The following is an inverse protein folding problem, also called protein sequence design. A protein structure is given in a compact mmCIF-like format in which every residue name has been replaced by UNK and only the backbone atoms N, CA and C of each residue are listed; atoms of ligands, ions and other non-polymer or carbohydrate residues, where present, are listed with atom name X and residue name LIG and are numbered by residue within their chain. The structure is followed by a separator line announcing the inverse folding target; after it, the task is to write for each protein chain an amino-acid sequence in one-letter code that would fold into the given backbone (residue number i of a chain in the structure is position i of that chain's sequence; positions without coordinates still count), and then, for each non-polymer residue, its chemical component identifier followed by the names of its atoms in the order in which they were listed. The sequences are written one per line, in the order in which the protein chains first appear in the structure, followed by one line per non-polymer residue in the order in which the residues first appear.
data_IF_145222473858
#
_entry.id   IF_145222473858
#
_cell.length_a   1.000
_cell.length_b   1.000
_cell.length_c   1.000
_cell.angle_alpha   90.00
_cell.angle_beta   90.00
_cell.angle_gamma   90.00
#
_symmetry.space_group_name_H-M   'P 1'
#
loop_
_entity.id
_entity.type
_entity.pdbx_description
1 polymer ?
#
# COMPACT_ATOMS: atom_id res chain seq x y z
N UNK A 1 -9.51 -6.64 5.77
CA UNK A 1 -9.96 -7.03 4.74
C UNK A 1 -9.39 -8.35 3.61
N UNK A 2 -10.18 -8.95 2.77
CA UNK A 2 -9.39 -9.65 1.67
C UNK A 2 -9.04 -8.97 0.57
N UNK A 3 -8.43 -9.54 -0.57
CA UNK A 3 -8.23 -9.10 -2.03
C UNK A 3 -9.35 -10.10 -2.68
N UNK A 4 -9.67 -9.42 -3.82
CA UNK A 4 -10.46 -10.27 -4.54
C UNK A 4 -9.46 -10.91 -5.65
N UNK A 5 -9.88 -12.52 -6.14
CA UNK A 5 -9.01 -12.66 -6.82
C UNK A 5 -9.86 -12.80 -8.53
N UNK A 6 -9.28 -13.24 -9.20
CA UNK A 6 -10.06 -13.35 -10.60
C UNK A 6 -9.69 -14.85 -11.21
N UNK A 7 -11.08 -15.07 -11.68
CA UNK A 7 -11.20 -16.75 -12.26
C UNK A 7 -11.21 -16.67 -13.55
N UNK A 8 -10.66 -16.77 -14.24
CA UNK A 8 -10.31 -16.83 -15.86
C UNK A 8 -10.67 -18.86 -16.13
N UNK A 9 -11.15 -18.55 -17.33
CA UNK A 9 -11.72 -20.16 -18.01
C UNK A 9 -11.13 -20.04 -18.82
N UNK A 10 -10.30 -19.99 -20.08
CA UNK A 10 -9.80 -20.27 -20.96
C UNK A 10 -9.71 -21.43 -22.01
N UNK A 11 -9.92 -22.29 -22.80
CA UNK A 11 -9.10 -24.06 -23.47
C UNK A 11 -9.30 -24.83 -22.84
N UNK A 12 -10.70 -24.84 -21.76
CA UNK A 12 -10.71 -25.72 -21.21
C UNK A 12 -9.83 -25.93 -19.77
N UNK A 13 -8.75 -24.85 -19.61
CA UNK A 13 -8.03 -24.46 -18.33
C UNK A 13 -8.46 -23.71 -17.18
N UNK A 14 -8.13 -23.75 -15.87
CA UNK A 14 -8.66 -22.69 -15.11
C UNK A 14 -7.62 -21.95 -14.64
N UNK A 15 -7.83 -20.91 -14.21
CA UNK A 15 -6.66 -20.00 -14.07
C UNK A 15 -7.06 -18.94 -12.52
N UNK A 16 -6.12 -19.04 -11.67
CA UNK A 16 -6.69 -17.98 -10.77
C UNK A 16 -5.86 -16.98 -10.95
N UNK A 17 -6.08 -15.71 -11.03
CA UNK A 17 -5.50 -14.80 -11.84
C UNK A 17 -4.48 -14.85 -12.65
N UNK A 18 -3.10 -14.97 -12.52
CA UNK A 18 -2.04 -15.64 -13.48
C UNK A 18 -1.93 -17.24 -12.75
N UNK A 19 -2.10 -18.12 -12.14
CA UNK A 19 -1.80 -19.29 -11.66
C UNK A 19 -2.57 -20.23 -11.93
N UNK A 20 -2.19 -21.21 -12.96
CA UNK A 20 -3.01 -22.49 -13.65
C UNK A 20 -3.21 -23.17 -12.70
N UNK A 21 -4.25 -23.75 -12.58
CA UNK A 21 -5.45 -25.25 -11.62
C UNK A 21 -4.50 -26.15 -12.03
N UNK A 22 -3.87 -27.23 -11.70
CA UNK A 22 -2.93 -27.93 -11.68
C UNK A 22 -3.91 -29.33 -11.57
N UNK A 23 -4.64 -29.10 -10.65
CA UNK A 23 -5.38 -30.30 -9.43
C UNK A 23 -6.49 -29.47 -9.07
N UNK A 24 -7.26 -29.82 -9.60
CA UNK A 24 -9.14 -29.56 -9.04
C UNK A 24 -9.84 -30.39 -8.30
N UNK A 25 -10.62 -30.01 -7.22
CA UNK A 25 -11.48 -30.97 -6.50
C UNK A 25 -10.84 -31.84 -5.54
N UNK A 26 -10.50 -31.30 -4.75
CA UNK A 26 -9.44 -32.13 -3.68
C UNK A 26 -10.31 -31.91 -2.55
N UNK A 27 -11.48 -32.54 -2.23
CA UNK A 27 -11.97 -32.73 -0.82
C UNK A 27 -11.51 -32.85 0.38
N UNK A 28 -11.78 -31.92 1.27
CA UNK A 28 -11.00 -31.67 2.09
C UNK A 28 -12.03 -31.73 3.55
N UNK A 29 -11.85 -31.66 4.92
CA UNK A 29 -12.81 -31.74 5.91
C UNK A 29 -13.73 -30.78 5.98
N UNK A 30 -13.44 -29.72 5.60
CA UNK A 30 -13.80 -28.45 5.41
C UNK A 30 -14.34 -27.68 4.20
N UNK A 31 -13.84 -27.92 3.02
CA UNK A 31 -14.55 -27.71 2.27
C UNK A 31 -13.63 -28.05 0.81
N UNK A 32 -12.78 -27.01 -0.11
CA UNK A 32 -12.78 -28.00 -1.44
C UNK A 32 -11.15 -27.27 -1.93
N UNK A 33 -10.06 -27.98 -2.21
CA UNK A 33 -8.51 -27.44 -2.50
C UNK A 33 -8.86 -27.99 -3.86
N UNK A 34 -7.78 -26.64 -4.64
CA UNK A 34 -7.30 -26.84 -5.95
C UNK A 34 -5.53 -26.35 -6.10
N UNK A 35 -4.87 -27.14 -6.10
CA UNK A 35 -3.57 -26.57 -6.67
C UNK A 35 -2.96 -25.99 -7.88
N UNK A 36 -2.33 -24.91 -7.44
CA UNK A 36 -2.20 -23.90 -8.73
C UNK A 36 -0.37 -23.69 -8.72
N UNK A 37 -0.03 -23.45 -9.91
CA UNK A 37 1.30 -23.90 -10.39
C UNK A 37 2.32 -22.68 -9.74
N UNK A 38 1.54 -21.11 -9.58
CA UNK A 38 2.23 -19.96 -9.48
C UNK A 38 1.87 -19.55 -7.62
N UNK A 39 2.51 -18.76 -6.84
CA UNK A 39 2.14 -18.06 -6.21
C UNK A 39 1.34 -16.92 -6.65
N UNK A 40 0.10 -16.46 -5.48
CA UNK A 40 -0.57 -15.14 -5.47
C UNK A 40 0.50 -14.06 -4.65
N UNK A 41 0.53 -13.10 -5.55
CA UNK A 41 1.05 -12.43 -5.13
C UNK A 41 -0.57 -11.06 -5.24
N UNK A 42 -0.75 -10.64 -3.90
CA UNK A 42 -1.89 -9.71 -3.65
C UNK A 42 -1.57 -8.68 -4.17
N UNK A 43 -2.64 -7.72 -4.92
CA UNK A 43 -2.28 -6.48 -5.80
C UNK A 43 -1.92 -5.34 -4.98
N UNK A 44 -0.86 -5.24 -4.28
CA UNK A 44 -0.83 -4.02 -3.69
C UNK A 44 -0.70 -2.59 -5.11
N UNK A 45 -2.13 -1.69 -4.56
CA UNK A 45 -1.89 -0.49 -4.70
C UNK A 45 -1.19 0.69 -4.67
N UNK A 46 0.04 0.32 -4.20
CA UNK A 46 0.96 0.71 -3.64
C UNK A 46 2.37 0.80 -4.74
N UNK A 47 1.90 0.44 -6.06
CA UNK A 47 2.96 0.82 -7.37
C UNK A 47 2.79 2.34 -7.53
N UNK A 48 1.64 2.81 -7.33
CA UNK A 48 1.33 4.35 -8.12
C UNK A 48 1.78 5.17 -6.17
N UNK A 49 1.96 4.97 -5.42
CA UNK A 49 2.38 5.33 -4.52
C UNK A 49 3.72 5.42 -4.51
N UNK A 50 4.50 4.24 -5.12
CA UNK A 50 5.80 3.81 -4.76
C UNK A 50 6.48 4.81 -6.22
N UNK A 51 5.68 4.97 -7.36
CA UNK A 51 6.61 5.55 -8.68
C UNK A 51 6.87 6.85 -8.45
N UNK A 52 5.53 7.98 -7.80
CA UNK A 52 5.39 8.79 -7.49
C UNK A 52 5.25 9.01 -5.94
N UNK A 53 6.19 9.19 -5.08
CA UNK A 53 6.23 9.86 -3.49
C UNK A 53 5.35 11.10 -3.65
N UNK A 54 4.10 10.98 -3.88
CA UNK A 54 3.22 12.35 -3.41
C UNK A 54 3.86 13.01 -2.32
N UNK A 55 4.64 13.60 -2.57
CA UNK A 55 4.91 15.48 -1.12
C UNK A 55 3.71 15.31 -0.19
N UNK A 56 3.99 14.67 0.70
CA UNK A 56 2.41 15.24 1.61
C UNK A 56 2.67 15.69 2.66
N UNK A 57 2.36 16.86 3.23
CA UNK A 57 2.66 17.05 4.55
C UNK A 57 2.17 16.34 5.63
N UNK A 58 3.13 16.38 6.49
CA UNK A 58 2.79 15.65 7.71
C UNK A 58 2.96 16.31 9.09
N UNK A 59 3.26 16.89 9.61
CA UNK A 59 3.51 17.79 10.82
C UNK A 59 4.38 18.91 11.15
N UNK A 60 4.04 19.79 11.37
CA UNK A 60 5.70 21.14 11.77
C UNK A 60 6.25 20.72 13.52
N UNK A 61 7.26 20.95 13.64
CA UNK A 61 7.76 20.95 15.07
C UNK A 61 8.43 22.37 15.04
N UNK A 62 8.20 22.73 16.77
CA UNK A 62 9.34 23.95 16.26
C UNK A 62 10.68 23.31 16.93
N UNK A 63 11.56 24.35 17.60
CA UNK A 63 12.90 23.98 17.55
C UNK A 63 12.92 23.08 18.84
N UNK A 64 12.07 22.65 19.45
CA UNK A 64 12.14 21.84 20.59
C UNK A 64 11.72 20.47 20.17
N UNK A 65 11.22 20.21 18.74
CA UNK A 65 11.14 19.19 18.56
C UNK A 65 8.99 18.72 18.99
N UNK A 66 8.74 19.93 19.56
CA UNK A 66 7.15 19.53 19.69
C UNK A 66 6.23 19.67 18.58
N UNK A 67 5.03 18.93 18.51
CA UNK A 67 4.06 19.19 16.77
C UNK A 67 3.62 20.43 17.94
N UNK A 68 3.88 21.42 16.43
CA UNK A 68 2.92 22.67 16.63
C UNK A 68 2.12 23.15 15.72
N UNK A 69 0.71 23.84 15.18
CA UNK A 69 0.00 24.02 14.08
C UNK A 69 1.01 24.73 13.28
N UNK A 70 0.89 24.64 12.24
CA UNK A 70 1.64 25.36 10.83
C UNK A 70 1.46 26.66 10.90
N UNK A 71 0.48 26.93 11.01
CA UNK A 71 0.24 28.76 11.47
C UNK A 71 0.69 29.27 12.79
N UNK A 72 1.08 28.86 13.46
CA UNK A 72 1.94 29.42 14.51
C UNK A 72 2.89 30.71 14.14
N UNK A 73 3.09 31.77 15.28
CA UNK A 73 3.53 32.90 14.46
C UNK A 73 4.30 33.29 15.35
N UNK A 74 5.40 34.24 15.41
CA UNK A 74 6.83 34.56 15.69
C UNK A 74 7.66 33.33 16.32
N UNK A 75 7.36 32.09 15.63
CA UNK A 75 8.23 30.93 15.96
C UNK A 75 8.63 30.48 14.72
N UNK A 76 9.66 29.90 14.66
CA UNK A 76 10.77 29.05 13.64
C UNK A 76 10.03 27.79 13.90
N UNK A 77 9.35 27.33 13.19
CA UNK A 77 8.80 25.49 12.33
C UNK A 77 9.66 24.97 11.09
N UNK A 78 9.74 23.55 11.43
CA UNK A 78 9.34 22.65 10.56
C UNK A 78 8.75 21.73 10.02
N UNK A 79 8.23 22.18 8.76
CA UNK A 79 7.34 21.42 8.17
C UNK A 79 8.57 19.85 7.58
N UNK A 80 7.35 18.73 7.72
CA UNK A 80 8.26 17.46 7.60
C UNK A 80 7.03 16.92 7.05
N UNK A 81 7.71 16.14 5.79
CA UNK A 81 7.17 15.49 4.54
C UNK A 81 7.40 14.12 4.49
N UNK A 82 6.63 13.50 3.67
CA UNK A 82 6.36 12.04 3.57
C UNK A 82 7.72 11.47 2.76
N UNK A 83 8.20 12.25 2.42
CA UNK A 83 9.55 12.19 1.44
C UNK A 83 10.67 12.32 2.24
N UNK A 84 10.45 12.57 3.56
CA UNK A 84 11.81 13.00 4.62
C UNK A 84 12.66 14.34 4.56
N UNK A 85 11.84 15.24 3.44
CA UNK A 85 11.73 16.22 3.16
C UNK A 85 11.75 17.39 4.48
N UNK A 86 12.38 18.44 4.58
CA UNK A 86 12.23 19.00 5.83
C UNK A 86 12.21 20.47 5.30
N UNK A 87 11.09 21.63 5.60
CA UNK A 87 10.93 22.70 5.07
C UNK A 87 11.08 23.55 6.34
N UNK A 88 11.72 24.57 6.81
CA UNK A 88 12.08 25.47 7.58
C UNK A 88 11.67 26.65 7.23
N UNK A 89 10.59 27.05 8.12
CA UNK A 89 10.42 28.46 8.06
C UNK A 89 9.61 29.50 9.34
N UNK A 90 9.67 30.88 9.34
CA UNK A 90 9.82 31.82 9.92
C UNK A 90 8.33 32.27 10.41
N UNK A 91 7.35 31.95 10.67
CA UNK A 91 6.29 32.83 10.66
C UNK A 91 6.46 34.04 10.85
N UNK A 92 5.82 35.08 10.64
CA UNK A 92 5.77 36.17 11.09
C UNK A 92 4.03 36.24 11.73
#
# INVERSE_FOLDING_TARGET
LGTDVTVTINNGMVYIDNAMVTVADIVADNGVVHVIDAVLIPTTTDIINHINPVKEYLYTLNILGEKVSKNVKNQMIFNIFSDGSVVKLINR
#
